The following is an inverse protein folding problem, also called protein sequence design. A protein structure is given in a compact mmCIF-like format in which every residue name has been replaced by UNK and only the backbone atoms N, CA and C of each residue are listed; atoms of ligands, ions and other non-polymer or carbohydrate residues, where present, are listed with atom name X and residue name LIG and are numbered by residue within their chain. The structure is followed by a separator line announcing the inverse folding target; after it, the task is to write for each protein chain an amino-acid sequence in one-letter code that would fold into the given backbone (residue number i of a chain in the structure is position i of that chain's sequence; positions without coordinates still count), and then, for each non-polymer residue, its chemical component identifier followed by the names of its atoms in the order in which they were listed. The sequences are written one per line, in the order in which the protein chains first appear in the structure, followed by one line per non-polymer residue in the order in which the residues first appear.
data_IF_498835276647
#
_entry.id   IF_498835276647
#
_cell.length_a   1.000
_cell.length_b   1.000
_cell.length_c   1.000
_cell.angle_alpha   90.00
_cell.angle_beta   90.00
_cell.angle_gamma   90.00
#
_symmetry.space_group_name_H-M   'P 1'
#
loop_
_entity.id
_entity.type
_entity.pdbx_description
1 polymer ?
#
# COMPACT_ATOMS: atom_id res chain seq x y z
N UNK A 1 6.49 9.40 12.39
CA UNK A 1 5.87 9.58 11.51
C UNK A 1 6.15 10.09 10.36
N UNK A 2 6.12 9.62 9.34
CA UNK A 2 6.76 10.49 7.88
C UNK A 2 5.95 11.35 7.14
N UNK A 3 6.17 12.64 6.84
CA UNK A 3 5.83 13.01 5.78
C UNK A 3 6.17 14.07 4.81
N UNK A 4 5.65 13.63 3.53
CA UNK A 4 6.67 14.43 2.32
C UNK A 4 6.28 16.24 2.88
N UNK A 5 7.26 16.66 2.43
CA UNK A 5 7.24 18.48 2.66
C UNK A 5 7.96 18.44 1.58
N UNK A 6 8.70 17.97 0.38
CA UNK A 6 9.18 18.80 -0.69
C UNK A 6 9.34 17.69 -1.36
N UNK A 7 9.36 17.78 -3.06
CA UNK A 7 9.86 17.18 -4.29
C UNK A 7 10.64 17.83 -4.79
N UNK A 8 11.88 17.33 -5.46
CA UNK A 8 12.95 17.97 -6.39
C UNK A 8 11.99 16.84 -7.59
N UNK A 9 11.87 17.68 -8.33
CA UNK A 9 11.22 16.85 -10.26
C UNK A 9 11.84 17.86 -11.72
N UNK A 10 12.83 16.87 -12.15
CA UNK A 10 13.12 17.77 -13.31
C UNK A 10 12.61 18.47 -14.44
N UNK A 11 11.10 18.31 -14.37
CA UNK A 11 10.46 19.51 -15.41
C UNK A 11 9.65 20.47 -14.22
N UNK A 12 9.25 19.81 -13.17
CA UNK A 12 8.66 20.66 -12.15
C UNK A 12 9.18 21.79 -11.22
N UNK A 13 10.51 21.25 -11.07
CA UNK A 13 10.82 22.32 -10.01
C UNK A 13 11.28 21.54 -9.06
N UNK A 14 10.66 22.49 -8.04
CA UNK A 14 10.87 22.12 -6.35
C UNK A 14 9.35 22.20 -6.01
N UNK A 15 8.53 21.52 -5.80
CA UNK A 15 7.35 21.43 -5.33
C UNK A 15 6.89 21.36 -3.61
N UNK A 16 6.67 22.22 -2.70
CA UNK A 16 6.21 21.73 -1.30
C UNK A 16 5.35 21.57 -0.96
N UNK A 17 4.80 20.34 -0.12
CA UNK A 17 3.83 19.43 0.13
C UNK A 17 2.85 20.52 0.83
N UNK A 18 1.69 20.73 0.93
CA UNK A 18 0.66 21.20 1.72
C UNK A 18 0.63 20.62 3.08
N UNK A 19 1.34 20.98 4.13
CA UNK A 19 1.62 20.11 5.24
C UNK A 19 0.99 20.76 6.13
N UNK A 20 0.03 20.93 6.88
CA UNK A 20 -0.98 21.51 8.43
C UNK A 20 -0.44 21.02 9.17
N UNK A 21 0.84 21.67 9.45
CA UNK A 21 1.75 21.96 10.52
C UNK A 21 0.79 22.39 12.29
N UNK A 22 -0.24 22.60 12.34
CA UNK A 22 -0.56 22.87 13.38
C UNK A 22 -1.76 21.67 13.93
N UNK A 23 -1.82 20.70 12.97
CA UNK A 23 -2.23 19.11 13.31
C UNK A 23 -0.73 18.45 13.86
N UNK A 24 0.40 18.45 13.02
CA UNK A 24 1.42 17.55 13.53
C UNK A 24 1.68 18.14 14.92
N UNK A 25 1.59 19.38 15.32
CA UNK A 25 1.69 19.85 16.56
C UNK A 25 1.08 19.16 17.37
N UNK A 26 -0.04 19.29 17.49
CA UNK A 26 -0.97 18.24 18.04
C UNK A 26 -1.03 17.33 18.08
N UNK A 27 -0.27 16.84 17.29
CA UNK A 27 -0.69 15.13 17.60
C UNK A 27 1.05 14.93 17.86
N UNK A 28 1.76 15.62 18.41
CA UNK A 28 3.11 15.57 19.27
C UNK A 28 3.88 14.24 18.77
N UNK A 29 3.56 13.34 18.49
CA UNK A 29 4.26 12.46 17.95
C UNK A 29 6.14 12.67 16.74
N UNK A 30 6.97 11.65 17.10
CA UNK A 30 8.45 12.52 16.10
C UNK A 30 7.93 12.39 14.86
N UNK A 31 8.38 13.36 14.22
CA UNK A 31 8.01 13.26 12.68
C UNK A 31 9.03 13.48 11.54
N UNK A 32 9.44 12.32 10.71
CA UNK A 32 10.47 12.72 10.06
C UNK A 32 9.48 13.84 8.73
N UNK A 33 10.59 14.47 8.24
CA UNK A 33 10.33 15.12 6.83
C UNK A 33 11.04 14.25 5.79
N UNK A 34 9.73 14.12 5.08
CA UNK A 34 10.56 13.36 3.76
C UNK A 34 10.86 13.99 2.44
N UNK A 35 11.88 14.09 2.05
CA UNK A 35 12.44 14.54 1.04
C UNK A 35 12.55 14.07 -0.42
N UNK A 36 11.55 13.88 -1.06
CA UNK A 36 11.51 13.14 -2.64
C UNK A 36 12.15 13.79 -3.59
N UNK A 37 13.36 13.26 -4.59
CA UNK A 37 13.84 13.30 -5.18
C UNK A 37 13.42 12.25 -6.25
N UNK A 38 12.98 12.97 -7.37
CA UNK A 38 12.83 12.05 -8.69
C UNK A 38 13.88 11.37 -9.40
N UNK A 39 13.73 9.90 -9.77
CA UNK A 39 14.62 9.14 -9.87
C UNK A 39 15.56 9.09 -11.29
N UNK A 40 14.59 10.09 -12.36
CA UNK A 40 14.56 11.23 -13.81
C UNK A 40 15.74 12.45 -13.51
N UNK A 41 16.04 12.67 -12.34
CA UNK A 41 16.99 13.61 -11.84
C UNK A 41 17.94 13.24 -12.67
N UNK A 42 18.40 14.71 -13.56
CA UNK A 42 19.88 14.32 -13.97
C UNK A 42 20.90 15.10 -13.38
N UNK A 43 20.84 15.59 -12.17
CA UNK A 43 22.00 16.08 -11.42
C UNK A 43 21.45 16.73 -9.91
N UNK A 44 22.48 16.13 -9.19
CA UNK A 44 21.77 16.32 -7.64
C UNK A 44 22.76 18.06 -7.43
N UNK A 45 22.22 18.81 -7.41
CA UNK A 45 22.46 19.87 -7.01
C UNK A 45 22.34 20.29 -5.72
N UNK A 46 23.08 19.86 -4.48
CA UNK A 46 23.19 20.31 -2.83
C UNK A 46 23.07 21.95 -3.37
N UNK A 47 23.81 22.78 -4.00
CA UNK A 47 23.26 24.28 -3.71
C UNK A 47 22.33 24.96 -3.74
N UNK A 48 20.88 23.88 -4.55
CA UNK A 48 20.17 24.26 -4.46
C UNK A 48 19.10 23.57 -3.25
N UNK A 49 19.52 22.23 -3.42
CA UNK A 49 18.54 21.31 -2.45
C UNK A 49 18.36 21.86 -1.31
N UNK A 50 19.81 21.83 -0.47
CA UNK A 50 20.15 21.99 1.11
C UNK A 50 19.48 23.19 1.49
N UNK A 51 19.24 24.13 0.82
CA UNK A 51 18.64 25.67 1.20
C UNK A 51 17.22 25.74 1.47
N UNK A 52 16.79 24.69 0.57
CA UNK A 52 15.06 24.66 0.83
C UNK A 52 14.74 23.84 1.72
N UNK A 53 15.69 22.59 2.21
CA UNK A 53 15.69 21.63 2.83
C UNK A 53 15.80 22.33 4.58
N UNK A 54 16.43 23.32 4.48
CA UNK A 54 16.93 23.87 5.73
C UNK A 54 15.60 25.34 5.98
N UNK A 55 15.08 25.56 4.91
CA UNK A 55 13.85 26.22 5.26
C UNK A 55 12.77 25.91 5.67
N UNK A 56 12.87 24.22 5.04
CA UNK A 56 11.42 23.55 5.18
C UNK A 56 11.58 23.33 7.24
N UNK A 57 12.66 23.08 7.27
CA UNK A 57 13.37 22.24 9.06
C UNK A 57 12.83 23.25 9.50
N UNK A 58 13.57 24.47 9.53
CA UNK A 58 13.12 25.81 10.27
C UNK A 58 11.83 26.11 10.50
N UNK A 59 11.16 26.24 9.40
CA UNK A 59 9.63 26.42 9.62
C UNK A 59 9.16 25.37 9.87
N UNK A 60 8.86 24.24 10.15
CA UNK A 60 8.42 23.25 10.70
C UNK A 60 8.92 23.43 12.56
N UNK A 61 9.77 23.62 12.61
CA UNK A 61 10.55 23.81 13.99
C UNK A 61 9.88 24.99 14.40
N UNK A 62 9.89 25.85 14.06
CA UNK A 62 9.27 27.20 14.19
C UNK A 62 8.06 27.06 14.56
N UNK A 63 6.86 26.16 14.08
CA UNK A 63 5.46 25.91 13.89
C UNK A 63 5.21 24.84 15.20
N UNK A 64 6.29 24.27 16.17
CA UNK A 64 6.27 23.29 17.32
C UNK A 64 6.48 21.97 16.59
N UNK A 65 6.64 21.85 15.33
CA UNK A 65 6.31 20.00 15.19
C UNK A 65 7.52 19.76 15.78
N UNK A 66 7.33 18.41 16.02
CA UNK A 66 8.54 17.36 16.85
C UNK A 66 9.29 16.58 15.69
N UNK A 67 9.60 17.67 15.25
CA UNK A 67 10.71 17.31 13.51
C UNK A 67 12.18 16.66 14.66
N UNK A 68 12.65 15.09 14.10
CA UNK A 68 13.63 14.90 14.37
C UNK A 68 14.03 13.78 13.52
N UNK A 69 13.65 13.97 12.52
CA UNK A 69 14.94 13.29 11.38
C UNK A 69 14.01 13.69 9.87
N UNK A 70 15.40 13.68 8.98
CA UNK A 70 15.04 14.00 7.66
C UNK A 70 15.32 12.30 7.00
N UNK A 71 14.12 12.30 5.37
CA UNK A 71 14.42 11.11 4.95
C UNK A 71 14.17 10.91 3.66
N UNK A 72 15.57 10.86 2.95
CA UNK A 72 15.98 11.12 1.37
C UNK A 72 14.91 10.33 1.09
N UNK A 73 14.13 10.42 0.32
CA UNK A 73 13.66 9.14 -0.34
C UNK A 73 13.55 9.46 -1.89
N UNK A 74 14.62 8.65 -2.84
CA UNK A 74 14.96 8.59 -3.93
C UNK A 74 15.26 7.27 -4.28
N UNK A 75 14.85 7.00 -5.46
CA UNK A 75 15.03 6.08 -6.09
C UNK A 75 16.31 5.83 -7.14
N UNK A 76 17.48 6.03 -6.78
CA UNK A 76 18.68 6.28 -7.14
C UNK A 76 19.17 5.05 -8.32
N UNK A 77 19.36 5.53 -9.51
CA UNK A 77 19.98 4.04 -10.38
C UNK A 77 21.10 4.10 -9.87
N UNK A 78 21.50 2.53 -9.48
CA UNK A 78 23.08 1.61 -9.06
C UNK A 78 23.85 1.97 -9.63
N UNK A 79 23.91 3.13 -10.98
CA UNK A 79 25.42 3.46 -11.52
C UNK A 79 25.69 5.14 -10.37
N UNK A 80 24.42 5.57 -9.94
CA UNK A 80 24.88 7.50 -9.69
C UNK A 80 24.78 7.26 -7.97
N UNK A 81 24.99 5.80 -6.93
CA UNK A 81 24.95 5.57 -6.03
C UNK A 81 26.61 6.59 -5.31
N UNK A 82 27.55 6.75 -6.12
CA UNK A 82 28.63 7.46 -5.89
C UNK A 82 28.25 9.29 -5.53
N UNK A 83 26.89 9.67 -6.49
CA UNK A 83 26.84 11.06 -6.36
C UNK A 83 25.79 11.04 -5.46
N UNK A 84 24.88 10.03 -5.05
CA UNK A 84 24.05 10.27 -4.15
C UNK A 84 24.97 10.40 -2.62
N UNK A 85 26.37 9.44 -2.43
CA UNK A 85 27.13 9.72 -1.34
C UNK A 85 27.10 11.13 -1.19
N UNK A 86 27.65 11.27 -2.11
CA UNK A 86 28.51 12.92 -2.00
C UNK A 86 27.07 13.64 -1.29
N UNK A 87 25.90 14.09 -2.48
CA UNK A 87 25.18 15.16 -2.14
C UNK A 87 24.59 14.69 -0.33
N UNK A 88 24.67 13.25 0.31
CA UNK A 88 24.37 12.96 1.50
C UNK A 88 25.15 13.59 2.43
N UNK A 89 26.79 13.25 1.79
CA UNK A 89 27.87 14.11 2.96
C UNK A 89 27.50 15.55 3.38
N UNK A 90 27.24 16.34 2.05
CA UNK A 90 27.05 17.75 2.02
C UNK A 90 25.59 18.09 2.94
N UNK A 91 25.03 16.93 2.68
CA UNK A 91 23.78 17.43 3.61
C UNK A 91 23.86 17.42 4.77
N UNK A 92 25.00 16.45 4.87
CA UNK A 92 24.82 16.15 6.69
C UNK A 92 25.95 17.14 7.43
N UNK A 93 26.85 17.67 6.76
CA UNK A 93 27.61 18.98 6.98
C UNK A 93 26.90 20.03 7.06
N UNK A 94 25.72 20.44 6.20
CA UNK A 94 24.74 21.47 6.41
C UNK A 94 23.74 21.30 7.09
N UNK A 95 23.05 20.53 7.51
CA UNK A 95 22.05 20.27 8.57
C UNK A 95 22.42 20.11 10.08
N UNK A 96 21.40 20.09 11.05
CA UNK A 96 21.37 20.17 12.44
C UNK A 96 21.84 18.93 12.91
N UNK A 97 22.77 18.83 13.59
CA UNK A 97 23.25 17.49 13.88
C UNK A 97 22.90 16.68 14.94
N UNK A 98 21.40 16.90 15.60
CA UNK A 98 20.78 16.97 16.50
C UNK A 98 19.24 15.99 14.91
N UNK A 99 19.82 16.28 14.16
CA UNK A 99 18.72 15.98 13.03
C UNK A 99 18.60 14.65 12.73
N UNK A 100 18.52 13.27 13.24
CA UNK A 100 18.48 12.31 12.02
C UNK A 100 18.35 12.12 10.99
N UNK A 101 19.65 11.94 10.08
CA UNK A 101 19.48 11.65 8.38
C UNK A 101 19.15 10.26 7.72
N UNK A 102 18.20 10.45 7.17
CA UNK A 102 18.09 8.62 6.55
C UNK A 102 17.75 8.74 5.45
N UNK A 103 18.08 7.36 4.81
CA UNK A 103 17.55 7.16 3.44
C UNK A 103 16.53 6.41 2.76
N UNK A 104 15.81 6.06 1.54
CA UNK A 104 14.99 5.13 1.04
C UNK A 104 16.23 4.54 0.09
N UNK A 105 16.27 2.86 0.07
CA UNK A 105 16.99 1.92 -0.26
C UNK A 105 16.33 0.67 -0.96
N UNK A 106 16.78 0.21 -2.73
CA UNK A 106 16.62 -0.24 -3.36
C UNK A 106 16.90 -1.98 -3.03
N UNK A 107 16.42 -2.86 -3.32
CA UNK A 107 17.15 -4.35 -3.62
C UNK A 107 17.60 -4.25 -4.00
N UNK A 108 17.82 -3.40 -5.55
CA UNK A 108 19.05 -3.53 -6.72
C UNK A 108 19.59 -2.86 -6.36
N UNK A 109 20.29 -2.42 -5.13
CA UNK A 109 21.66 -1.94 -4.52
C UNK A 109 22.45 -3.12 -4.10
N UNK A 110 21.50 -4.42 -3.47
CA UNK A 110 22.70 -5.06 -2.74
C UNK A 110 23.49 -5.59 -3.26
N UNK A 111 23.93 -5.71 -4.88
CA UNK A 111 24.98 -6.28 -5.28
C UNK A 111 25.79 -5.42 -5.67
N UNK A 112 25.83 -3.98 -5.44
CA UNK A 112 26.94 -2.48 -5.30
C UNK A 112 27.88 -2.49 -4.36
N UNK A 113 28.75 -2.41 -5.01
CA UNK A 113 29.99 -1.76 -3.89
C UNK A 113 29.77 -0.36 -3.41
N UNK A 114 28.93 0.27 -3.89
CA UNK A 114 28.63 1.57 -3.48
C UNK A 114 27.54 1.69 -2.47
N UNK A 115 27.07 0.61 -2.67
CA UNK A 115 26.27 0.56 -1.10
C UNK A 115 26.23 0.85 0.17
N UNK A 116 27.55 -0.05 0.61
CA UNK A 116 28.07 0.15 2.12
C UNK A 116 28.63 1.76 1.90
N UNK A 117 29.44 2.14 1.29
CA UNK A 117 30.00 3.54 1.42
C UNK A 117 28.45 4.05 1.85
N UNK A 118 27.70 4.63 1.17
CA UNK A 118 26.71 5.14 1.52
C UNK A 118 26.06 5.21 2.34
N UNK A 119 25.51 3.95 2.85
CA UNK A 119 24.59 3.62 4.53
C UNK A 119 25.75 4.26 5.22
N UNK A 120 26.99 4.38 5.38
CA UNK A 120 28.01 4.82 5.79
C UNK A 120 27.57 6.28 6.27
N UNK A 121 27.24 7.12 5.28
CA UNK A 121 26.80 8.91 5.43
C UNK A 121 25.73 9.32 5.81
N UNK A 122 24.74 8.23 6.67
CA UNK A 122 23.58 9.19 6.90
C UNK A 122 23.32 7.74 8.14
N UNK A 123 22.58 8.33 9.34
CA UNK A 123 22.75 7.89 10.32
C UNK A 123 21.03 6.35 10.45
N UNK A 124 20.49 6.47 9.68
CA UNK A 124 19.54 5.03 9.61
C UNK A 124 18.88 4.87 7.81
N UNK A 125 18.46 3.63 7.51
CA UNK A 125 18.00 3.33 6.20
C UNK A 125 16.88 2.65 5.98
N UNK A 126 16.04 2.74 4.98
CA UNK A 126 14.95 1.93 4.94
C UNK A 126 15.18 1.27 3.62
N UNK A 127 15.20 -0.13 3.57
CA UNK A 127 15.24 -1.05 2.79
C UNK A 127 13.68 -1.17 2.51
N UNK A 128 12.80 -1.04 0.68
CA UNK A 128 12.23 -1.05 0.55
C UNK A 128 11.95 -2.16 -0.01
N UNK A 129 10.59 -2.87 0.21
CA UNK A 129 10.70 -3.84 0.06
C UNK A 129 9.14 -4.20 -0.76
N UNK A 130 8.21 -2.86 -1.28
CA UNK A 130 7.13 -3.04 -1.80
C UNK A 130 8.05 -2.60 -3.88
N UNK A 131 7.41 -2.79 -4.48
CA UNK A 131 7.86 -2.52 -6.09
C UNK A 131 8.82 -3.56 -6.48
N UNK A 132 8.46 -4.28 -5.85
CA UNK A 132 9.71 -5.29 -5.82
C UNK A 132 10.07 -6.31 -7.46
N UNK A 133 9.27 -6.42 -8.21
CA UNK A 133 9.47 -7.10 -9.75
C UNK A 133 8.76 -6.37 -10.60
N UNK A 134 8.90 -7.35 -11.69
CA UNK A 134 8.22 -6.68 -12.98
C UNK A 134 6.58 -7.00 -12.82
N UNK A 135 6.04 -5.60 -13.16
CA UNK A 135 4.21 -5.82 -13.38
C UNK A 135 3.61 -7.51 -12.95
N UNK A 136 3.71 -8.24 -13.83
CA UNK A 136 3.45 -9.89 -13.92
C UNK A 136 3.12 -10.32 -12.53
N UNK A 137 4.13 -10.21 -11.94
CA UNK A 137 4.98 -11.39 -10.54
C UNK A 137 4.31 -11.41 -9.24
N UNK A 138 3.56 -9.80 -8.98
CA UNK A 138 3.02 -9.57 -7.84
C UNK A 138 3.76 -8.04 -7.06
N UNK A 139 3.76 -7.64 -6.16
CA UNK A 139 3.97 -6.84 -5.15
C UNK A 139 4.79 -6.63 -4.09
N UNK A 140 4.57 -8.01 -3.74
CA UNK A 140 5.58 -8.58 -2.48
C UNK A 140 5.67 -10.42 -2.57
N UNK A 141 7.24 -10.77 -2.45
CA UNK A 141 7.46 -11.87 -2.37
C UNK A 141 8.27 -12.02 -1.27
N UNK A 142 7.65 -13.05 -0.36
CA UNK A 142 7.99 -13.05 0.96
C UNK A 142 9.82 -13.81 1.12
N UNK A 143 9.33 -14.54 -0.29
CA UNK A 143 11.20 -15.02 -0.24
C UNK A 143 11.93 -14.26 -0.68
N UNK A 144 11.75 -13.51 -1.33
CA UNK A 144 12.88 -12.74 -1.72
C UNK A 144 12.85 -11.34 -0.44
N UNK A 145 11.89 -10.82 0.08
CA UNK A 145 11.80 -10.23 1.13
C UNK A 145 12.50 -10.31 2.04
N UNK A 146 12.26 -11.82 2.74
CA UNK A 146 13.53 -12.62 3.95
C UNK A 146 14.91 -12.77 2.89
N UNK A 147 15.33 -12.90 1.90
CA UNK A 147 17.23 -12.90 1.59
C UNK A 147 17.47 -11.54 1.22
N UNK A 148 16.65 -10.48 1.10
CA UNK A 148 17.29 -9.13 0.81
C UNK A 148 17.65 -8.64 2.51
N UNK A 149 16.44 -8.59 3.39
CA UNK A 149 16.37 -8.26 4.90
C UNK A 149 17.58 -9.17 5.37
N UNK A 150 18.11 -9.96 5.13
CA UNK A 150 18.91 -10.83 5.32
C UNK A 150 20.64 -10.15 5.08
N UNK A 151 20.34 -10.35 3.96
CA UNK A 151 21.52 -8.97 2.76
C UNK A 151 22.35 -7.66 3.19
N UNK A 152 20.95 -7.27 3.26
CA UNK A 152 20.90 -5.75 3.82
C UNK A 152 21.68 -5.83 5.24
N UNK A 153 21.30 -6.44 5.87
CA UNK A 153 21.53 -6.75 7.75
C UNK A 153 23.12 -6.92 7.52
N UNK A 154 23.72 -7.21 6.57
CA UNK A 154 25.13 -7.68 6.39
C UNK A 154 25.96 -6.49 6.19
N UNK A 155 25.44 -5.41 5.22
CA UNK A 155 25.71 -4.54 4.78
C UNK A 155 25.88 -3.09 5.23
N UNK A 156 24.23 -3.32 6.30
CA UNK A 156 24.44 -1.74 6.84
C UNK A 156 24.75 -1.68 8.18
N UNK A 157 25.91 -0.22 8.56
CA UNK A 157 26.31 -0.33 9.32
C UNK A 157 25.80 0.25 10.32
N UNK A 158 24.16 0.78 10.31
CA UNK A 158 23.48 1.79 11.24
C UNK A 158 21.96 0.87 11.12
N UNK A 159 21.28 1.12 12.32
CA UNK A 159 19.84 1.02 12.18
C UNK A 159 19.11 1.18 10.77
N UNK A 160 18.31 -0.22 10.69
CA UNK A 160 17.24 0.04 9.29
C UNK A 160 15.99 -0.10 9.55
N UNK A 161 15.07 -0.10 9.00
CA UNK A 161 13.86 -0.15 8.65
C UNK A 161 13.18 -1.32 7.34
N UNK A 162 12.32 -1.53 7.53
CA UNK A 162 11.87 -2.64 6.06
C UNK A 162 10.57 -2.04 5.47
N UNK A 163 10.58 -1.33 4.94
CA UNK A 163 9.41 -0.69 4.16
C UNK A 163 8.49 -1.89 3.49
N UNK A 164 7.26 -2.16 4.06
CA UNK A 164 6.36 -2.73 3.46
C UNK A 164 5.01 -2.61 2.46
N UNK A 165 4.80 -3.03 2.01
CA UNK A 165 3.25 -2.88 0.94
C UNK A 165 2.05 -2.77 2.10
N UNK A 166 1.62 -1.88 2.29
CA UNK A 166 -0.03 -1.96 2.73
C UNK A 166 -1.33 -1.42 1.60
N UNK A 167 -0.81 -2.03 0.35
CA UNK A 167 -1.89 -1.84 -0.65
C UNK A 167 -1.45 -2.80 -2.10
N UNK A 168 -2.62 -2.33 -2.49
CA UNK A 168 -2.72 -3.62 -3.99
C UNK A 168 -2.47 -2.67 -5.03
N UNK A 169 -2.11 -3.33 -6.29
CA UNK A 169 -1.80 -2.48 -7.61
C UNK A 169 -2.64 -3.31 -8.64
N UNK A 170 -3.59 -2.61 -9.80
CA UNK A 170 -3.38 -2.79 -10.72
C UNK A 170 -2.76 -3.51 -12.10
N UNK A 171 -3.22 -4.57 -12.31
CA UNK A 171 -2.41 -4.41 -13.85
C UNK A 171 -3.03 -4.51 -14.74
N UNK A 172 -2.14 -3.22 -15.90
CA UNK A 172 -3.18 -3.47 -17.07
C UNK A 172 -2.70 -4.22 -18.26
N UNK A 173 -3.28 -5.35 -18.54
CA UNK A 173 -2.50 -5.56 -19.95
C UNK A 173 -4.13 -5.73 -20.78
N UNK A 174 -2.77 -4.99 -21.71
CA UNK A 174 -3.44 -4.78 -23.54
C UNK A 174 -2.60 -5.91 -24.38
N UNK A 175 -3.10 -6.25 -25.04
CA UNK A 175 -3.06 -7.22 -26.70
C UNK A 175 -1.76 -6.21 -27.26
N UNK A 176 -0.31 -7.31 -26.92
CA UNK A 176 0.68 -6.75 -27.69
C UNK A 176 1.31 -5.51 -27.14
N UNK A 177 0.94 -5.65 -26.00
CA UNK A 177 1.90 -4.23 -25.16
C UNK A 177 2.07 -5.05 -23.89
N UNK A 178 3.62 -5.01 -23.13
CA UNK A 178 3.79 -5.22 -22.25
C UNK A 178 2.96 -4.56 -20.67
N UNK A 179 2.85 -5.58 -20.17
CA UNK A 179 1.83 -5.27 -18.56
C UNK A 179 2.18 -4.31 -18.48
N UNK A 180 1.12 -2.96 -17.58
CA UNK A 180 1.51 -1.62 -16.92
C UNK A 180 0.84 -2.14 -16.03
N UNK A 181 1.73 -1.71 -14.45
CA UNK A 181 1.44 -1.52 -13.19
C UNK A 181 0.88 -0.15 -13.14
N UNK A 182 -0.53 0.27 -12.77
CA UNK A 182 -1.56 0.74 -11.94
C UNK A 182 -1.39 1.16 -10.66
N UNK A 183 -0.26 2.24 -9.86
CA UNK A 183 0.21 2.10 -8.71
C UNK A 183 -0.60 3.34 -7.90
N UNK A 184 -0.53 4.91 -8.73
CA UNK A 184 -0.91 5.66 -7.80
C UNK A 184 -1.89 6.53 -8.91
N UNK A 185 -1.58 6.83 -10.32
CA UNK A 185 -2.19 7.88 -10.82
C UNK A 185 -3.62 6.66 -11.58
N UNK A 186 -4.80 7.16 -12.16
CA UNK A 186 -5.42 5.97 -12.96
C UNK A 186 -4.71 5.96 -14.41
N UNK A 187 -4.65 5.64 -14.81
CA UNK A 187 -4.19 4.79 -16.57
C UNK A 187 -5.73 4.45 -17.01
N UNK A 188 -5.73 5.72 -17.83
CA UNK A 188 -7.15 5.79 -18.75
C UNK A 188 -7.05 4.56 -19.70
N UNK A 189 -6.51 3.69 -19.64
CA UNK A 189 -6.54 2.79 -20.82
C UNK A 189 -7.41 1.71 -20.36
N UNK A 190 -8.13 1.70 -21.57
CA UNK A 190 -9.17 0.45 -21.91
C UNK A 190 -8.62 -0.36 -22.36
N UNK A 191 -8.19 -1.32 -21.19
CA UNK A 191 -7.37 -2.51 -21.16
C UNK A 191 -7.82 -3.67 -19.47
N UNK A 192 -8.03 -4.73 -19.71
CA UNK A 192 -8.41 -5.50 -19.06
C UNK A 192 -7.70 -5.26 -17.39
N UNK A 193 -8.07 -4.86 -16.38
CA UNK A 193 -7.60 -4.16 -14.97
C UNK A 193 -7.65 -5.41 -14.44
N UNK A 194 -6.26 -6.58 -13.96
CA UNK A 194 -6.18 -7.38 -13.05
C UNK A 194 -5.64 -6.74 -11.49
N UNK A 195 -6.38 -6.45 -10.68
CA UNK A 195 -6.32 -6.00 -9.25
C UNK A 195 -5.25 -6.90 -8.85
N UNK A 196 -4.13 -6.93 -8.28
CA UNK A 196 -3.44 -7.71 -7.34
C UNK A 196 -3.25 -6.45 -5.99
N UNK A 197 -4.01 -7.31 -5.20
CA UNK A 197 -3.64 -7.20 -3.70
C UNK A 197 -2.41 -7.74 -3.11
N UNK A 198 -1.82 -7.74 -2.26
CA UNK A 198 -0.81 -7.97 -1.35
C UNK A 198 -1.56 -8.43 -0.50
N UNK A 199 -1.52 -9.88 -0.25
CA UNK A 199 -2.41 -10.63 0.74
C UNK A 199 -1.65 -10.16 2.78
N UNK A 200 -3.17 -9.66 3.07
CA UNK A 200 -2.43 -9.52 4.35
C UNK A 200 -2.09 -10.38 5.67
N UNK A 201 -2.24 -11.79 5.20
CA UNK A 201 -1.59 -13.14 5.53
C UNK A 201 -0.03 -13.38 5.20
N UNK A 202 -0.14 -13.19 3.93
CA UNK A 202 1.24 -13.43 3.42
C UNK A 202 2.70 -12.34 4.65
N UNK A 203 2.20 -10.88 4.36
CA UNK A 203 3.00 -10.19 5.01
C UNK A 203 2.84 -10.32 7.00
N UNK A 204 1.97 -10.81 7.26
CA UNK A 204 1.33 -10.95 8.73
C UNK A 204 2.19 -12.28 9.15
N UNK A 205 2.30 -13.42 8.38
CA UNK A 205 3.71 -14.54 8.32
C UNK A 205 4.75 -13.73 8.46
N UNK A 206 5.17 -13.15 6.96
CA UNK A 206 6.80 -12.32 7.15
C UNK A 206 7.14 -11.28 8.46
N UNK A 207 6.23 -11.01 8.80
CA UNK A 207 6.39 -10.18 10.00
C UNK A 207 6.89 -10.66 11.20
N UNK A 208 6.10 -12.05 11.53
CA UNK A 208 6.38 -12.76 12.64
C UNK A 208 7.17 -13.37 12.21
N UNK A 209 7.78 -13.81 11.55
CA UNK A 209 9.35 -14.41 11.15
C UNK A 209 10.04 -13.64 11.25
N UNK A 210 10.04 -12.51 11.14
CA UNK A 210 10.82 -11.57 11.20
C UNK A 210 11.06 -10.80 12.79
N UNK A 211 10.24 -10.83 13.57
CA UNK A 211 10.21 -10.09 14.65
C UNK A 211 10.89 -11.42 15.70
N UNK A 212 10.44 -12.51 15.37
CA UNK A 212 11.00 -13.67 15.84
C UNK A 212 12.80 -13.83 15.54
N UNK A 213 13.20 -13.58 14.81
CA UNK A 213 14.63 -13.63 14.25
C UNK A 213 14.96 -12.11 13.72
N UNK A 214 14.79 -11.13 14.36
CA UNK A 214 15.26 -10.01 13.32
C UNK A 214 16.41 -9.73 13.67
N UNK A 215 16.99 -9.34 12.02
CA UNK A 215 18.18 -9.00 11.54
C UNK A 215 19.05 -8.42 12.76
N UNK A 216 20.38 -8.01 12.59
CA UNK A 216 21.47 -7.33 13.23
C UNK A 216 21.01 -6.07 12.73
N UNK A 217 20.80 -4.74 13.65
CA UNK A 217 20.42 -3.59 13.24
C UNK A 217 19.04 -3.08 12.84
N UNK A 218 18.07 -4.56 12.64
CA UNK A 218 16.65 -4.22 12.28
C UNK A 218 15.65 -2.87 13.36
N UNK A 219 15.69 -2.13 13.05
CA UNK A 219 14.45 -1.33 14.05
C UNK A 219 13.38 -0.85 13.67
N UNK A 220 12.94 -2.02 12.78
CA UNK A 220 11.34 -1.50 12.89
C UNK A 220 11.00 -1.16 11.75
N UNK A 221 9.45 -1.54 11.11
CA UNK A 221 8.67 -2.04 10.04
C UNK A 221 8.03 -0.02 9.61
N UNK A 222 7.94 0.11 8.37
CA UNK A 222 7.63 1.05 7.82
C UNK A 222 6.57 0.69 7.03
N UNK A 223 5.19 1.46 7.06
CA UNK A 223 4.17 0.74 6.04
C UNK A 223 3.89 2.02 4.89
N UNK A 224 3.99 1.22 4.01
CA UNK A 224 3.68 2.28 2.70
C UNK A 224 2.39 1.26 1.75
N UNK A 225 1.43 2.35 2.02
CA UNK A 225 1.17 3.69 2.10
C UNK A 225 0.14 3.87 3.31
N UNK A 226 -0.33 4.72 4.28
CA UNK A 226 -1.48 4.82 4.97
C UNK A 226 -2.40 4.94 4.59
N UNK A 227 -3.37 4.46 4.78
CA UNK A 227 -4.82 4.03 3.84
C UNK A 227 -5.63 5.05 4.32
N UNK A 228 -5.96 5.41 3.27
CA UNK A 228 -7.16 6.81 3.54
C UNK A 228 -8.68 5.65 3.06
N UNK A 229 -9.85 6.24 3.59
CA UNK A 229 -10.93 5.70 3.63
C UNK A 229 -11.46 6.03 1.73
N UNK A 230 -11.41 6.70 0.83
CA UNK A 230 -11.22 6.78 -0.19
C UNK A 230 -9.98 6.16 -1.29
N UNK A 231 -9.05 5.42 -0.53
CA UNK A 231 -8.28 5.10 -1.19
C UNK A 231 -8.55 3.51 -1.62
N UNK A 232 -8.93 3.18 -2.69
CA UNK A 232 -9.14 1.59 -3.01
C UNK A 232 -8.65 1.12 -3.23
N UNK A 233 -7.22 0.92 -3.35
CA UNK A 233 -5.82 0.60 -3.67
C UNK A 233 -5.24 0.20 -2.38
N UNK A 234 -5.33 1.01 -1.54
CA UNK A 234 -4.76 0.63 0.02
C UNK A 234 -5.84 -0.26 0.98
N UNK A 235 -5.24 -1.04 1.70
CA UNK A 235 -5.69 -2.01 2.47
C UNK A 235 -6.78 -1.12 3.03
N UNK A 236 -7.83 -1.62 3.75
CA UNK A 236 -8.58 -1.16 4.71
C UNK A 236 -7.69 -0.90 6.12
N UNK A 237 -8.05 0.69 6.77
CA UNK A 237 -7.59 0.73 7.86
C UNK A 237 -7.39 -0.38 8.80
N UNK A 238 -8.55 -0.93 9.16
CA UNK A 238 -8.65 -2.34 9.79
C UNK A 238 -7.93 -3.24 9.83
N UNK A 239 -7.74 -3.49 8.36
CA UNK A 239 -6.98 -4.79 7.80
C UNK A 239 -5.50 -4.34 8.26
N UNK A 240 -4.99 -3.22 7.95
CA UNK A 240 -3.54 -2.96 8.26
C UNK A 240 -3.34 -3.18 10.30
N UNK A 241 -4.55 -2.38 11.09
CA UNK A 241 -4.75 -2.36 11.96
C UNK A 241 -4.44 -3.86 12.86
N UNK A 242 -5.80 -4.86 11.88
CA UNK A 242 -5.16 -6.27 12.66
C UNK A 242 -3.82 -7.14 12.34
N UNK A 243 -3.12 -6.70 10.71
CA UNK A 243 -1.92 -7.19 10.92
C UNK A 243 -0.84 -6.62 11.71
N UNK A 244 -0.98 -5.68 11.93
CA UNK A 244 0.15 -4.63 13.03
C UNK A 244 -0.11 -5.20 14.56
N UNK A 245 -1.06 -5.80 14.77
CA UNK A 245 -1.46 -6.27 15.65
C UNK A 245 -1.36 -7.74 16.03
N UNK A 246 -0.92 -8.56 14.97
CA UNK A 246 -1.17 -9.67 14.31
C UNK A 246 -2.20 -10.29 15.43
N UNK A 247 -3.63 -9.75 15.16
CA UNK A 247 -4.54 -10.21 15.06
C UNK A 247 -5.45 -11.85 14.27
N UNK A 248 -5.85 -12.46 14.58
CA UNK A 248 -5.72 -13.59 13.74
C UNK A 248 -7.51 -12.87 12.66
N UNK A 249 -6.51 -13.14 11.22
CA UNK A 249 -6.59 -12.67 9.72
C UNK A 249 -7.93 -13.48 9.54
N UNK A 250 -9.09 -12.75 9.48
CA UNK A 250 -10.50 -13.45 9.17
C UNK A 250 -11.19 -12.62 8.24
N UNK A 251 -11.35 -13.78 6.95
CA UNK A 251 -12.36 -12.87 6.48
C UNK A 251 -13.92 -13.64 6.30
N UNK A 252 -14.82 -12.70 6.73
CA UNK A 252 -15.89 -13.38 6.86
C UNK A 252 -17.42 -12.66 6.02
N UNK A 253 -18.39 -13.67 4.86
CA UNK A 253 -19.06 -13.41 4.60
C UNK A 253 -20.26 -13.08 4.51
N UNK A 254 -20.99 -12.19 4.60
CA UNK A 254 -22.69 -11.55 5.48
C UNK A 254 -23.25 -11.55 3.90
N UNK A 255 -24.72 -12.44 4.19
CA UNK A 255 -25.26 -12.25 3.29
C UNK A 255 -26.59 -11.34 3.47
N UNK A 256 -26.68 -10.90 2.39
CA UNK A 256 -27.75 -9.29 2.67
C UNK A 256 -29.17 -9.73 1.75
N UNK A 257 -30.23 -9.69 2.06
CA UNK A 257 -31.45 -9.71 1.23
C UNK A 257 -32.70 -8.34 1.71
N UNK A 258 -32.25 -7.42 0.73
CA UNK A 258 -33.17 -6.31 1.56
C UNK A 258 -34.19 -6.32 0.75
N UNK A 259 -35.48 -6.22 1.23
CA UNK A 259 -36.53 -6.36 0.78
C UNK A 259 -36.77 -4.98 0.32
N UNK A 260 -37.61 -4.52 -0.86
CA UNK A 260 -38.28 -3.88 -1.67
C UNK A 260 -39.37 -3.60 -0.89
N UNK A 261 -40.23 -2.46 -0.03
CA UNK A 261 -41.19 -2.79 0.42
C UNK A 261 -42.49 -2.51 0.11
N UNK A 262 -41.99 -1.43 -1.39
CA UNK A 262 -42.98 -0.82 -2.41
C UNK A 262 -43.10 -2.16 -3.24
N UNK A 263 -42.44 -2.78 -3.19
CA UNK A 263 -43.19 -3.89 -4.66
C UNK A 263 -43.55 -5.29 -4.16
N UNK A 264 -43.59 -5.14 -2.40
CA UNK A 264 -44.15 -6.26 -1.77
C UNK A 264 -45.57 -6.88 -2.31
N UNK A 265 -45.85 -7.95 -2.51
CA UNK A 265 -46.85 -8.83 -3.22
C UNK A 265 -47.90 -9.96 -2.05
N UNK A 266 -49.02 -10.55 -2.58
CA UNK A 266 -49.28 -11.52 -1.74
C UNK A 266 -48.26 -13.01 -2.04
N UNK A 267 -47.53 -12.55 -3.26
CA UNK A 267 -47.17 -13.46 -3.93
C UNK A 267 -45.24 -13.52 -3.34
N UNK A 268 -44.63 -12.28 -4.45
CA UNK A 268 -43.68 -12.18 -3.99
C UNK A 268 -43.00 -11.35 -3.38
N UNK A 269 -42.02 -10.89 -3.33
CA UNK A 269 -41.29 -9.31 -2.80
C UNK A 269 -40.19 -9.41 -3.95
N UNK A 270 -39.83 -8.24 -4.24
CA UNK A 270 -38.17 -8.10 -4.94
C UNK A 270 -37.27 -7.90 -3.83
N UNK A 271 -36.10 -8.58 -3.55
CA UNK A 271 -35.09 -8.13 -2.55
C UNK A 271 -33.64 -7.80 -3.34
N UNK A 272 -33.10 -6.79 -2.70
CA UNK A 272 -31.58 -6.45 -3.33
C UNK A 272 -30.71 -7.34 -2.58
N UNK A 273 -29.90 -7.75 -3.27
CA UNK A 273 -29.07 -8.99 -2.56
C UNK A 273 -27.19 -8.35 -2.60
N UNK A 274 -26.95 -8.42 -1.62
CA UNK A 274 -25.61 -8.04 -1.67
C UNK A 274 -24.83 -8.59 -0.10
N UNK A 275 -23.64 -8.93 -0.88
CA UNK A 275 -22.96 -9.42 0.26
C UNK A 275 -21.68 -8.11 0.94
N UNK A 276 -21.95 -8.61 2.25
CA UNK A 276 -20.91 -7.80 3.22
C UNK A 276 -19.64 -8.57 3.92
N UNK A 277 -18.43 -7.96 4.11
CA UNK A 277 -17.30 -8.52 4.50
C UNK A 277 -17.30 -8.27 5.88
N UNK A 278 -17.52 -8.93 6.94
CA UNK A 278 -17.55 -8.32 8.30
C UNK A 278 -16.43 -9.15 9.35
N UNK A 279 -15.49 -9.73 8.15
CA UNK A 279 -14.36 -9.93 8.61
C UNK A 279 -13.06 -8.72 8.80
N UNK A 280 -12.23 -8.72 9.57
CA UNK A 280 -11.28 -7.70 9.60
C UNK A 280 -10.31 -7.47 8.69
N UNK A 281 -9.94 -8.52 7.55
CA UNK A 281 -8.63 -8.05 6.59
C UNK A 281 -9.60 -8.10 5.48
N UNK A 282 -9.56 -7.38 4.49
CA UNK A 282 -9.78 -7.23 3.21
C UNK A 282 -9.57 -8.44 2.16
N UNK A 283 -10.19 -8.97 1.62
CA UNK A 283 -10.52 -10.49 0.77
C UNK A 283 -10.96 -10.63 -0.37
N UNK A 284 -10.65 -11.52 -1.43
CA UNK A 284 -11.40 -11.82 -2.38
C UNK A 284 -12.68 -12.16 -2.78
N UNK A 285 -13.62 -11.74 -3.48
CA UNK A 285 -15.04 -11.93 -3.38
C UNK A 285 -14.77 -13.10 -3.79
N UNK A 286 -16.09 -13.69 -2.99
CA UNK A 286 -15.80 -15.57 -3.45
C UNK A 286 -16.62 -15.66 -4.75
N UNK A 287 -16.14 -16.79 -5.37
CA UNK A 287 -15.79 -16.84 -6.47
C UNK A 287 -17.86 -16.84 -6.84
N UNK A 288 -18.34 -17.89 -6.52
CA UNK A 288 -19.90 -18.33 -6.43
C UNK A 288 -20.51 -18.62 -4.96
N UNK A 289 -21.84 -17.76 -5.49
CA UNK A 289 -22.62 -17.68 -4.52
C UNK A 289 -24.04 -18.64 -4.92
N UNK A 290 -24.17 -19.42 -4.72
CA UNK A 290 -25.38 -19.96 -4.51
C UNK A 290 -26.47 -19.72 -4.01
N UNK A 291 -28.08 -19.14 -4.63
CA UNK A 291 -29.26 -19.29 -4.01
C UNK A 291 -29.52 -20.39 -3.23
N UNK A 292 -29.89 -20.75 -1.84
CA UNK A 292 -30.93 -21.79 -1.47
C UNK A 292 -32.27 -21.63 -1.07
N UNK A 293 -32.90 -21.49 -2.25
CA UNK A 293 -34.20 -21.24 -2.69
C UNK A 293 -34.53 -21.83 -3.76
N UNK A 294 -35.76 -22.62 -3.92
CA UNK A 294 -36.31 -22.63 -5.13
C UNK A 294 -37.43 -22.05 -5.19
N UNK A 295 -37.62 -21.23 -4.98
CA UNK A 295 -39.31 -20.49 -4.70
C UNK A 295 -38.63 -18.71 -5.43
N UNK A 296 -38.06 -18.64 -6.18
CA UNK A 296 -37.70 -17.42 -6.76
C UNK A 296 -38.00 -17.39 -8.43
N UNK A 297 -39.00 -16.59 -8.33
CA UNK A 297 -39.63 -16.09 -9.64
C UNK A 297 -38.41 -15.91 -10.44
N UNK A 298 -37.66 -14.99 -10.57
CA UNK A 298 -36.55 -14.71 -10.89
C UNK A 298 -35.55 -14.10 -10.42
N UNK A 299 -34.14 -13.66 -10.68
CA UNK A 299 -32.89 -13.42 -10.19
C UNK A 299 -32.04 -12.69 -10.98
N UNK A 300 -31.38 -11.94 -11.31
CA UNK A 300 -30.48 -11.63 -11.92
C UNK A 300 -29.22 -10.57 -11.21
N UNK A 301 -28.25 -10.88 -11.57
CA UNK A 301 -26.39 -9.91 -11.10
C UNK A 301 -26.62 -9.26 -11.79
N UNK A 302 -25.86 -8.52 -10.51
CA UNK A 302 -25.55 -6.81 -11.21
C UNK A 302 -24.12 -6.49 -10.36
N UNK A 303 -23.29 -5.55 -11.35
CA UNK A 303 -22.11 -5.22 -10.48
C UNK A 303 -20.61 -6.47 -11.15
N UNK A 304 -19.93 -6.85 -9.92
CA UNK A 304 -19.04 -7.96 -10.22
C UNK A 304 -19.62 -9.43 -10.45
N UNK A 305 -21.08 -9.55 -10.15
CA UNK A 305 -21.71 -10.95 -10.41
C UNK A 305 -22.34 -11.20 -11.75
N UNK A 306 -22.39 -12.15 -12.77
CA UNK A 306 -23.91 -12.84 -13.10
C UNK A 306 -24.02 -13.58 -12.35
N UNK A 307 -25.72 -14.19 -12.62
CA UNK A 307 -26.61 -15.17 -12.57
C UNK A 307 -26.48 -16.09 -13.85
N UNK A 308 -26.62 -17.51 -13.25
CA UNK A 308 -27.12 -18.50 -14.09
C UNK A 308 -27.06 -19.42 -13.38
N UNK A 309 -28.75 -20.23 -13.70
CA UNK A 309 -28.99 -21.60 -12.60
C UNK A 309 -28.80 -21.37 -11.46
N UNK A 310 -29.28 -20.10 -10.74
CA UNK A 310 -29.24 -19.80 -9.16
C UNK A 310 -27.61 -19.79 -8.59
N UNK A 311 -26.83 -19.77 -9.24
CA UNK A 311 -25.89 -19.36 -9.20
C UNK A 311 -25.29 -17.91 -9.36
N UNK A 312 -25.17 -17.24 -8.38
CA UNK A 312 -23.96 -15.52 -8.83
C UNK A 312 -22.29 -16.39 -9.01
N UNK A 313 -21.32 -16.17 -10.21
CA UNK A 313 -20.77 -16.55 -10.67
C UNK A 313 -19.96 -14.94 -10.72
N UNK A 314 -18.55 -15.17 -10.24
CA UNK A 314 -17.64 -13.79 -10.40
C UNK A 314 -17.47 -13.10 -11.88
N UNK A 315 -17.40 -12.43 -11.98
CA UNK A 315 -16.90 -11.62 -13.66
C UNK A 315 -15.37 -11.85 -13.75
N UNK A 316 -14.91 -10.89 -12.90
CA UNK A 316 -13.45 -10.38 -12.67
C UNK A 316 -13.14 -10.90 -11.40
N UNK A 317 -12.03 -10.78 -11.20
CA UNK A 317 -11.38 -10.49 -9.92
C UNK A 317 -11.12 -9.31 -8.70
N UNK A 318 -12.02 -9.56 -8.12
CA UNK A 318 -12.37 -8.17 -7.30
C UNK A 318 -12.11 -8.65 -5.69
N UNK A 319 -11.71 -7.20 -5.45
CA UNK A 319 -11.64 -7.31 -3.52
C UNK A 319 -12.57 -6.67 -3.14
N UNK A 320 -13.37 -7.28 -1.70
CA UNK A 320 -14.04 -6.45 -0.88
C UNK A 320 -13.34 -6.34 0.89
N UNK A 321 -13.32 -4.61 0.58
CA UNK A 321 -13.39 -4.11 1.97
C UNK A 321 -13.31 -4.81 3.60
N UNK A 322 -12.80 -4.50 4.15
CA UNK A 322 -13.36 -5.06 5.72
C UNK A 322 -14.28 -3.90 5.85
N UNK A 323 -15.60 -4.57 6.33
CA UNK A 323 -16.58 -3.81 6.71
C UNK A 323 -17.98 -2.91 5.29
N UNK A 324 -16.96 -3.30 4.23
CA UNK A 324 -17.72 -2.77 3.35
C UNK A 324 -18.83 -4.03 2.82
N UNK A 325 -19.90 -3.20 2.04
CA UNK A 325 -20.55 -3.96 1.62
C UNK A 325 -20.83 -3.34 0.00
N UNK A 326 -20.92 -5.16 -1.21
CA UNK A 326 -21.50 -4.51 -2.42
C UNK A 326 -22.58 -5.16 -2.97
N UNK A 327 -23.50 -4.97 -3.72
CA UNK A 327 -24.46 -5.48 -4.50
C UNK A 327 -23.80 -6.64 -5.20
N UNK A 328 -24.68 -7.36 -5.34
CA UNK A 328 -24.18 -8.40 -6.43
C UNK A 328 -25.58 -8.77 -7.10
N UNK A 329 -26.30 -8.14 -7.07
CA UNK A 329 -27.81 -8.77 -7.56
C UNK A 329 -29.06 -8.39 -7.28
N UNK A 330 -30.51 -8.96 -7.56
CA UNK A 330 -31.72 -8.61 -7.09
C UNK A 330 -32.29 -10.30 -7.33
N UNK A 331 -33.63 -10.83 -6.25
CA UNK A 331 -34.10 -11.67 -6.76
C UNK A 331 -35.53 -11.59 -6.22
N UNK A 332 -36.54 -11.72 -7.07
CA UNK A 332 -38.14 -11.89 -6.89
C UNK A 332 -37.94 -13.37 -6.08
N UNK A 333 -38.75 -12.89 -4.94
CA UNK A 333 -38.91 -14.26 -4.15
C UNK A 333 -39.96 -14.53 -3.23
N UNK A 334 -40.67 -15.48 -3.01
CA UNK A 334 -41.47 -15.10 -1.17
C UNK A 334 -41.51 -14.99 -0.36
N UNK A 335 -40.69 -15.82 0.04
CA UNK A 335 -39.40 -15.53 1.03
C UNK A 335 -38.15 -15.03 1.09
N UNK A 336 -37.38 -14.36 2.01
CA UNK A 336 -35.76 -13.57 1.78
C UNK A 336 -34.92 -14.87 1.66
N UNK A 337 -34.40 -14.89 -0.29
CA UNK A 337 -33.49 -16.06 -0.37
C UNK A 337 -32.24 -15.91 0.43
N UNK A 338 -31.72 -17.08 0.51
CA UNK A 338 -30.42 -17.42 1.43
C UNK A 338 -29.21 -17.59 0.07
N UNK A 339 -27.92 -17.27 0.86
CA UNK A 339 -27.21 -17.49 -0.03
C UNK A 339 -25.70 -18.49 0.18
N UNK A 340 -25.41 -19.43 -0.81
CA UNK A 340 -24.68 -20.48 -0.20
C UNK A 340 -23.30 -19.64 -0.24
N UNK A 341 -22.06 -19.09 0.07
CA UNK A 341 -20.67 -19.02 -0.27
C UNK A 341 -20.03 -20.18 -0.65
N UNK A 342 -19.59 -19.83 -2.08
CA UNK A 342 -18.23 -21.10 -2.34
C UNK A 342 -17.23 -19.98 -2.45
N UNK A 343 -16.40 -20.20 -1.32
CA UNK A 343 -14.76 -19.63 -1.86
C UNK A 343 -14.01 -20.70 -2.38
N UNK A 344 -13.28 -20.48 -3.56
CA UNK A 344 -12.63 -21.34 -3.46
C UNK A 344 -11.03 -20.73 -2.92
N UNK A 345 -10.19 -21.69 -2.06
CA UNK A 345 -9.04 -21.47 -1.66
C UNK A 345 -8.04 -20.75 -2.26
#
# INVERSE_FOLDING_TARGET
MRVLGIQFHPQEGVRLARVNTSLLQQDGRPVWLVVRLDGSLTQLDTTTMLPQIKRLVTHWRKAGVNLTAIEIDYDAPTSRLSDYQRLLMAMRQGLPSDITLSITALPTWLTSPGLRPLLKAVDSSVLQLHSVQSPGTGLFDPTLARRWSRQYALIAPHPFYLALPAYGSALIAAPGQPASVESESPLWIAAEKQELSVSPQQIDTFIRELEQQPPYHFSGIVWFRLPLDNDTRAWSLSTLAAVIRHQPLTSCWQWLALPDKASASAESTLYELAIKNTGNIDAPLPAKITLTTEDCLAADGAGSYRFSEQTFSLTAPALLRAGRTQAIGWARCSTPPQGKFHVNP
#
